data_IF_673517228440
#
_entry.id   IF_673517228440
#
_cell.length_a   1.000
_cell.length_b   1.000
_cell.length_c   1.000
_cell.angle_alpha   90.00
_cell.angle_beta   90.00
_cell.angle_gamma   90.00
#
_symmetry.space_group_name_H-M   'P 1'
#
loop_
_entity.id
_entity.type
_entity.pdbx_description
1 polymer ?
#
# COMPACT_ATOMS: atom_id res chain seq x y z
N UNK A 1 2.62 -17.90 -10.39
CA UNK A 1 3.21 -16.58 -10.69
C UNK A 1 2.31 -15.77 -11.76
N UNK A 2 2.01 -14.58 -11.62
CA UNK A 2 1.42 -13.77 -12.58
C UNK A 2 2.22 -13.42 -14.07
N UNK A 3 3.33 -13.15 -13.52
CA UNK A 3 4.26 -12.85 -14.43
C UNK A 3 5.41 -13.65 -14.59
N UNK A 4 5.98 -14.17 -15.78
CA UNK A 4 7.20 -15.30 -16.22
C UNK A 4 8.34 -14.01 -15.28
N UNK A 5 9.43 -15.00 -14.86
CA UNK A 5 10.58 -14.55 -13.79
C UNK A 5 11.14 -13.84 -15.35
N UNK A 6 11.28 -13.58 -16.09
CA UNK A 6 11.90 -12.94 -17.72
C UNK A 6 10.98 -11.48 -17.67
N UNK A 7 10.26 -10.99 -16.97
CA UNK A 7 9.86 -9.66 -17.19
C UNK A 7 10.60 -8.75 -16.17
N UNK A 8 10.69 -9.50 -14.75
CA UNK A 8 11.57 -8.15 -14.41
C UNK A 8 13.15 -8.10 -14.49
N UNK A 9 13.71 -9.14 -15.63
CA UNK A 9 14.99 -9.40 -16.12
C UNK A 9 15.83 -8.11 -16.95
N UNK A 10 15.33 -7.09 -17.47
CA UNK A 10 15.72 -6.25 -18.44
C UNK A 10 16.89 -5.04 -17.29
N UNK A 11 15.95 -4.74 -16.15
CA UNK A 11 16.93 -3.61 -15.32
C UNK A 11 17.40 -4.51 -14.21
N UNK A 12 16.27 -5.04 -13.31
CA UNK A 12 16.89 -5.75 -12.07
C UNK A 12 17.07 -6.99 -12.06
N UNK A 13 17.68 -8.50 -12.75
CA UNK A 13 17.52 -9.73 -13.14
C UNK A 13 17.62 -10.36 -11.44
N UNK A 14 16.84 -11.42 -11.21
CA UNK A 14 16.96 -11.91 -9.62
C UNK A 14 16.05 -13.26 -10.43
N UNK A 15 16.41 -13.68 -11.51
CA UNK A 15 15.48 -15.12 -12.00
C UNK A 15 16.65 -15.86 -11.56
N UNK A 16 18.28 -15.95 -11.08
CA UNK A 16 18.73 -16.71 -10.81
C UNK A 16 19.51 -16.63 -9.37
N UNK A 17 18.54 -15.67 -8.41
CA UNK A 17 18.70 -15.68 -7.12
C UNK A 17 18.80 -16.88 -6.32
N UNK A 18 18.99 -17.12 -5.43
CA UNK A 18 19.18 -18.15 -4.74
C UNK A 18 18.80 -17.68 -3.09
N UNK A 19 18.36 -18.70 -2.34
CA UNK A 19 18.02 -17.71 -0.79
C UNK A 19 18.94 -17.12 -0.37
N UNK A 20 20.04 -17.40 -0.60
CA UNK A 20 20.90 -16.59 0.37
C UNK A 20 21.20 -15.05 -0.21
N UNK A 21 20.98 -14.74 -1.62
CA UNK A 21 20.61 -13.90 -2.76
C UNK A 21 19.36 -12.73 -2.33
N UNK A 22 18.38 -13.54 -1.55
CA UNK A 22 17.46 -12.76 -1.37
C UNK A 22 17.44 -12.43 0.23
N UNK A 23 18.20 -13.39 1.06
CA UNK A 23 18.79 -12.78 2.23
C UNK A 23 19.66 -11.57 1.74
N UNK A 24 20.93 -11.56 1.73
CA UNK A 24 21.27 -10.05 1.18
C UNK A 24 20.56 -9.09 0.65
N UNK A 25 19.51 -9.13 -0.28
CA UNK A 25 18.86 -8.54 -0.98
C UNK A 25 18.32 -8.05 -0.36
N UNK A 26 17.13 -8.61 0.92
CA UNK A 26 16.54 -7.76 1.92
C UNK A 26 17.50 -7.13 3.12
N UNK A 27 18.37 -7.78 3.47
CA UNK A 27 19.74 -7.10 4.52
C UNK A 27 19.71 -5.89 3.57
N UNK A 28 20.46 -5.68 2.38
CA UNK A 28 20.40 -4.37 2.24
C UNK A 28 19.33 -2.88 1.91
N UNK A 29 17.69 -3.74 1.81
CA UNK A 29 16.81 -2.81 2.02
C UNK A 29 16.61 -1.98 3.87
N UNK A 30 17.05 -3.21 3.98
CA UNK A 30 16.69 -2.59 5.47
C UNK A 30 17.90 -1.77 6.54
N UNK A 31 18.82 -1.87 5.78
CA UNK A 31 20.33 -0.60 5.55
C UNK A 31 19.28 0.55 5.25
N UNK A 32 18.65 0.61 4.28
CA UNK A 32 17.90 1.68 3.34
C UNK A 32 16.79 2.04 4.49
N UNK A 33 15.99 1.10 5.02
CA UNK A 33 15.32 1.76 5.94
C UNK A 33 15.72 2.44 7.25
N UNK A 34 17.12 1.66 7.94
CA UNK A 34 17.79 2.92 8.77
C UNK A 34 17.96 3.60 8.36
N UNK A 35 18.58 4.37 7.23
CA UNK A 35 18.83 5.21 6.59
C UNK A 35 17.98 6.30 6.84
N UNK A 36 17.17 5.62 6.23
CA UNK A 36 15.94 6.60 6.02
C UNK A 36 15.26 6.74 7.48
N UNK A 37 15.15 6.07 8.28
CA UNK A 37 14.73 6.33 10.14
C UNK A 37 15.45 7.54 10.30
N UNK A 38 17.08 7.08 10.21
CA UNK A 38 17.94 8.26 11.16
C UNK A 38 17.37 9.63 10.49
N UNK A 39 17.25 9.60 9.11
CA UNK A 39 17.07 11.10 8.34
C UNK A 39 15.90 11.57 8.83
N UNK A 40 14.66 10.70 9.31
CA UNK A 40 13.38 11.35 10.09
C UNK A 40 13.67 11.51 11.28
N UNK A 41 14.80 10.63 11.95
CA UNK A 41 15.13 11.17 13.31
C UNK A 41 15.55 12.90 13.15
N UNK A 42 16.27 13.22 12.54
CA UNK A 42 16.73 14.47 12.42
C UNK A 42 15.16 15.66 12.33
N UNK A 43 14.68 15.19 11.71
CA UNK A 43 12.95 15.94 11.24
C UNK A 43 12.18 16.24 12.62
N UNK A 44 12.14 14.90 13.50
CA UNK A 44 11.36 14.79 14.27
C UNK A 44 12.51 15.47 15.72
N UNK A 45 13.61 15.65 15.54
CA UNK A 45 14.71 16.51 17.00
C UNK A 45 14.51 17.97 16.28
N UNK A 46 14.50 18.23 15.35
CA UNK A 46 14.09 19.49 15.06
C UNK A 46 12.69 20.16 15.18
N UNK A 47 11.34 19.59 15.23
CA UNK A 47 10.33 19.27 15.20
C UNK A 47 10.37 20.10 17.03
N UNK A 48 10.51 19.37 18.10
CA UNK A 48 11.18 19.26 19.32
C UNK A 48 12.05 20.37 19.53
N UNK A 49 13.10 20.68 19.27
CA UNK A 49 13.89 21.83 19.25
C UNK A 49 13.34 23.73 18.71
N UNK A 50 12.35 23.42 18.39
CA UNK A 50 11.19 24.44 17.85
C UNK A 50 9.96 24.42 18.42
N UNK A 51 9.51 23.47 19.14
CA UNK A 51 8.25 23.51 20.06
C UNK A 51 7.11 23.43 19.05
N UNK A 52 7.37 22.48 17.79
CA UNK A 52 6.01 22.72 16.49
C UNK A 52 5.32 21.14 16.90
N UNK A 53 5.80 20.65 17.95
CA UNK A 53 4.69 19.49 17.70
C UNK A 53 3.45 19.69 18.37
N UNK A 54 3.08 21.07 19.09
CA UNK A 54 1.64 21.52 19.23
C UNK A 54 1.04 22.06 17.81
N UNK A 55 1.49 22.34 17.30
CA UNK A 55 0.48 22.39 15.81
C UNK A 55 0.89 22.37 14.75
N UNK A 56 1.32 21.07 14.56
CA UNK A 56 1.79 20.13 13.65
C UNK A 56 1.72 18.26 13.57
N UNK A 57 0.27 18.65 12.17
CA UNK A 57 0.21 16.93 11.78
C UNK A 57 1.46 16.47 11.49
N UNK A 58 1.68 15.52 11.45
CA UNK A 58 2.63 14.50 10.88
C UNK A 58 2.19 13.30 10.10
N UNK A 59 1.93 12.90 9.06
CA UNK A 59 1.56 12.11 7.98
C UNK A 59 2.97 11.47 7.08
N UNK A 60 3.46 9.92 8.00
CA UNK A 60 4.79 9.08 7.24
C UNK A 60 3.58 7.74 6.41
N UNK A 61 4.31 8.18 5.24
CA UNK A 61 3.66 6.72 4.23
C UNK A 61 4.64 7.17 2.96
N UNK A 62 4.59 5.84 2.24
CA UNK A 62 5.17 5.27 0.87
C UNK A 62 4.04 5.39 -0.10
N UNK A 63 4.74 5.82 -1.47
CA UNK A 63 3.84 5.88 -2.76
C UNK A 63 3.71 3.96 -2.81
N UNK A 64 4.36 3.42 -3.08
CA UNK A 64 4.37 2.06 -2.51
C UNK A 64 5.61 1.02 -1.91
N UNK A 65 5.66 -0.38 -1.90
CA UNK A 65 6.73 -1.02 -1.36
C UNK A 65 7.24 -1.86 -2.58
N UNK A 66 7.88 -2.57 -2.04
CA UNK A 66 9.02 -3.60 -2.65
C UNK A 66 8.54 -5.14 -2.41
N UNK A 67 8.62 -5.63 -3.59
CA UNK A 67 8.14 -7.31 -3.42
C UNK A 67 9.56 -8.40 -2.12
N UNK A 68 10.39 -7.14 -2.18
CA UNK A 68 11.77 -7.90 -1.07
C UNK A 68 12.05 -9.57 -1.07
N UNK A 69 11.72 -10.17 -2.87
CA UNK A 69 11.65 -11.73 -2.88
C UNK A 69 10.45 -12.44 -2.61
N UNK A 70 9.33 -11.68 -1.98
CA UNK A 70 7.92 -12.27 -2.04
C UNK A 70 7.83 -12.66 -3.40
N UNK A 71 6.80 -13.55 -3.90
CA UNK A 71 6.65 -13.97 -4.76
C UNK A 71 7.72 -14.45 -5.75
N UNK A 72 9.32 -14.24 -5.59
CA UNK A 72 10.23 -13.93 -6.35
C UNK A 72 10.33 -12.75 -6.52
N UNK A 73 9.69 -11.62 -6.66
CA UNK A 73 9.64 -10.61 -6.81
C UNK A 73 10.46 -9.27 -6.48
N UNK A 74 11.45 -8.45 -7.29
CA UNK A 74 11.84 -7.24 -5.90
C UNK A 74 11.53 -6.10 -7.12
N UNK A 75 11.41 -4.88 -6.52
CA UNK A 75 10.51 -3.75 -6.99
C UNK A 75 8.71 -3.46 -6.77
N UNK A 76 7.90 -2.76 -7.70
CA UNK A 76 7.10 -2.08 -7.73
C UNK A 76 6.22 -3.14 -8.69
N UNK A 77 4.98 -2.47 -9.15
CA UNK A 77 4.23 -2.73 -10.46
C UNK A 77 3.53 -4.58 -10.34
N UNK A 78 3.81 -4.92 -9.28
CA UNK A 78 2.28 -5.58 -8.86
C UNK A 78 1.99 -5.48 -7.90
N UNK A 79 0.70 -6.39 -7.78
CA UNK A 79 -0.48 -5.97 -6.65
C UNK A 79 -0.66 -6.56 -5.99
N UNK A 80 0.61 -7.25 -5.34
CA UNK A 80 0.71 -8.12 -4.17
C UNK A 80 1.15 -7.28 -3.01
N UNK A 81 0.83 -7.32 -1.78
CA UNK A 81 0.37 -7.03 -0.27
C UNK A 81 1.75 -6.15 -0.23
N UNK A 82 3.26 -6.64 -0.24
CA UNK A 82 4.69 -6.13 -0.48
C UNK A 82 4.90 -4.85 -0.80
N UNK A 83 3.61 -4.77 -2.15
CA UNK A 83 4.30 -3.62 -2.73
C UNK A 83 2.89 -2.64 -2.93
N UNK A 84 1.82 -3.48 -2.48
CA UNK A 84 0.23 -2.12 -2.74
C UNK A 84 0.17 -1.79 -1.06
N UNK A 85 0.73 -2.59 -0.04
CA UNK A 85 -0.04 -2.30 1.26
C UNK A 85 1.57 -1.54 2.04
N UNK A 86 1.42 -0.05 2.17
CA UNK A 86 2.21 0.78 2.89
C UNK A 86 1.97 0.87 4.24
N UNK A 87 3.47 1.26 4.83
CA UNK A 87 2.65 2.06 5.89
C UNK A 87 2.15 3.40 5.77
N UNK A 88 1.08 3.46 7.21
CA UNK A 88 0.53 4.96 7.03
C UNK A 88 0.32 5.03 8.80
N UNK A 89 1.26 6.12 9.13
CA UNK A 89 0.49 6.98 10.31
C UNK A 89 0.98 8.19 10.16
N UNK A 90 -0.53 8.43 11.25
CA UNK A 90 -0.81 9.92 11.52
C UNK A 90 -0.25 10.41 12.86
N UNK A 91 0.51 11.21 13.47
CA UNK A 91 0.74 11.94 14.10
C UNK A 91 -0.03 13.29 14.63
N UNK A 92 -0.85 13.11 15.48
CA UNK A 92 -1.87 14.59 15.77
C UNK A 92 -0.97 15.32 16.57
N UNK A 93 -1.02 16.49 16.71
CA UNK A 93 -0.80 17.55 17.42
C UNK A 93 -1.27 17.08 19.14
N UNK A 94 0.20 17.24 19.96
CA UNK A 94 -0.62 17.10 21.63
C UNK A 94 -0.38 15.40 21.80
N UNK A 95 0.14 14.47 20.80
CA UNK A 95 -0.37 13.05 20.42
C UNK A 95 -1.67 12.68 20.52
N UNK A 96 -2.47 13.05 20.33
CA UNK A 96 -3.94 12.74 20.37
C UNK A 96 -4.45 11.96 19.98
N UNK A 97 -5.07 10.52 20.15
CA UNK A 97 -5.18 8.85 20.13
C UNK A 97 -3.54 8.71 19.59
N UNK A 98 -2.71 8.99 20.41
CA UNK A 98 -1.37 8.02 20.69
C UNK A 98 -1.43 6.57 20.22
N UNK A 99 -1.12 5.89 20.03
CA UNK A 99 -0.86 4.31 19.53
C UNK A 99 -2.05 3.72 19.43
N UNK A 100 -3.22 4.42 19.07
CA UNK A 100 -3.81 3.81 18.50
C UNK A 100 -3.88 2.89 16.98
N UNK A 101 -4.29 1.97 16.65
CA UNK A 101 -4.82 1.46 15.34
C UNK A 101 -6.08 1.04 15.15
N UNK A 102 -6.28 2.01 13.88
CA UNK A 102 -7.37 1.81 13.05
C UNK A 102 -7.72 1.05 12.24
N UNK A 103 -8.54 0.03 11.81
CA UNK A 103 -8.89 -1.12 10.45
C UNK A 103 -9.55 -0.43 9.19
N UNK A 104 -9.46 0.93 9.03
CA UNK A 104 -9.99 1.29 8.42
C UNK A 104 -8.68 1.97 7.17
N UNK A 105 -8.97 0.78 6.01
CA UNK A 105 -8.18 1.19 4.61
C UNK A 105 -8.52 2.68 4.18
N UNK A 106 -7.16 3.37 3.99
CA UNK A 106 -7.10 4.50 3.56
C UNK A 106 -6.17 4.29 2.05
N UNK A 107 -6.59 4.60 0.83
CA UNK A 107 -6.22 4.97 -0.42
C UNK A 107 -5.21 6.12 -0.26
N UNK A 108 -3.73 5.83 0.17
CA UNK A 108 -2.78 7.28 -0.02
C UNK A 108 -2.32 7.87 -1.22
N UNK A 109 -3.07 7.40 -2.06
CA UNK A 109 -2.90 8.17 -3.78
C UNK A 109 -4.06 8.66 -3.78
N UNK A 110 -5.13 9.09 -3.29
CA UNK A 110 -6.23 9.54 -3.57
C UNK A 110 -6.81 10.25 -2.20
N UNK A 111 -6.54 9.85 -1.09
CA UNK A 111 -7.15 10.48 0.03
C UNK A 111 -6.45 11.31 0.49
N UNK A 112 -4.93 10.96 0.41
CA UNK A 112 -4.22 11.96 0.87
C UNK A 112 -3.82 13.72 0.68
N UNK A 113 -4.70 14.13 -0.42
CA UNK A 113 -4.72 15.62 -0.72
C UNK A 113 -5.62 16.22 -0.18
N UNK A 114 -6.54 15.52 0.03
CA UNK A 114 -8.19 15.63 0.61
C UNK A 114 -8.05 16.09 1.93
N UNK A 115 -7.22 15.02 3.00
CA UNK A 115 -7.06 15.33 3.73
C UNK A 115 -6.19 16.25 4.59
N UNK A 116 -4.85 16.53 3.34
CA UNK A 116 -3.72 17.68 4.06
C UNK A 116 -5.28 19.14 3.61
N UNK A 117 -5.58 18.98 2.41
CA UNK A 117 -6.35 20.40 2.41
C UNK A 117 -7.61 20.84 3.46
N UNK A 118 -8.38 19.63 4.43
CA UNK A 118 -8.96 20.00 4.99
C UNK A 118 -8.07 19.83 6.39
N UNK A 119 -7.10 19.68 6.52
CA UNK A 119 -6.44 20.58 7.92
C UNK A 119 -5.78 21.45 7.73
N UNK A 120 -5.75 22.12 6.39
CA UNK A 120 -5.41 23.64 5.84
C UNK A 120 -6.14 24.73 6.22
N UNK A 121 -7.47 23.90 5.88
CA UNK A 121 -8.57 24.66 5.45
C UNK A 121 -8.97 25.12 4.23
N UNK A 122 -8.53 24.15 3.19
CA UNK A 122 -8.31 25.27 1.89
C UNK A 122 -9.51 23.77 1.48
N UNK A 123 -10.05 24.37 0.06
CA UNK A 123 -10.88 23.60 -0.56
C UNK A 123 -10.17 22.92 -1.69
N UNK A 124 -10.57 21.18 -1.66
CA UNK A 124 -9.67 20.32 -2.50
C UNK A 124 -9.42 20.78 -4.21
N UNK A 125 -8.48 21.27 -4.81
CA UNK A 125 -8.62 21.82 -6.21
C UNK A 125 -9.18 20.79 -7.32
N UNK A 126 -10.48 21.20 -8.04
CA UNK A 126 -11.17 20.57 -9.02
C UNK A 126 -11.59 19.18 -8.28
N UNK A 127 -12.11 18.07 -9.48
CA UNK A 127 -12.77 17.25 -8.77
C UNK A 127 -12.09 16.11 -8.16
N UNK A 128 -12.26 15.44 -7.18
CA UNK A 128 -11.44 14.30 -6.88
C UNK A 128 -12.12 12.87 -6.28
N UNK A 129 -11.70 11.45 -6.24
CA UNK A 129 -12.11 10.77 -5.92
C UNK A 129 -12.02 10.26 -4.74
N UNK A 130 -10.74 10.70 -3.94
CA UNK A 130 -10.62 10.95 -2.73
C UNK A 130 -11.18 11.50 -1.56
N UNK A 131 -11.68 10.89 -0.07
CA UNK A 131 -12.12 11.32 0.82
C UNK A 131 -11.26 11.58 1.93
N UNK A 132 -11.17 13.07 2.69
CA UNK A 132 -10.49 13.08 3.87
C UNK A 132 -10.70 12.23 5.16
N UNK A 133 -9.42 11.91 5.51
CA UNK A 133 -9.48 10.72 6.24
C UNK A 133 -9.33 11.78 7.84
N UNK A 134 -9.25 12.63 7.83
CA UNK A 134 -9.04 13.40 9.14
C UNK A 134 -10.08 12.84 10.18
N UNK A 135 -11.16 13.04 9.97
CA UNK A 135 -12.43 12.68 10.68
C UNK A 135 -12.06 11.67 11.55
N UNK A 136 -11.50 10.06 10.98
CA UNK A 136 -11.10 9.08 11.29
C UNK A 136 -10.47 9.27 12.01
N UNK A 137 -9.16 9.95 12.08
CA UNK A 137 -7.89 10.06 12.64
C UNK A 137 -8.17 11.26 14.10
N UNK A 138 -8.91 12.12 14.07
CA UNK A 138 -8.89 13.03 14.91
C UNK A 138 -10.54 12.62 15.92
N UNK A 139 -11.19 11.70 15.52
CA UNK A 139 -12.21 10.95 16.15
C UNK A 139 -11.67 9.77 17.19
N UNK A 140 -10.84 9.26 16.14
CA UNK A 140 -9.74 7.69 17.00
C UNK A 140 -10.59 6.71 16.23
N UNK A 141 -11.55 6.79 15.52
CA UNK A 141 -12.63 5.92 15.34
C UNK A 141 -13.27 5.50 13.48
N UNK A 142 -13.68 4.35 13.33
CA UNK A 142 -13.93 3.91 12.03
C UNK A 142 -14.91 5.33 11.44
N UNK A 143 -14.62 5.76 10.22
CA UNK A 143 -16.03 6.57 9.41
C UNK A 143 -16.70 5.80 8.57
N UNK A 144 -18.19 5.50 9.03
CA UNK A 144 -19.06 4.80 7.98
C UNK A 144 -19.44 6.03 6.81
N UNK A 145 -19.08 7.06 6.30
CA UNK A 145 -18.74 7.58 5.35
C UNK A 145 -17.62 7.73 4.13
N UNK A 146 -16.08 6.85 4.82
CA UNK A 146 -15.07 6.30 3.96
C UNK A 146 -15.72 5.12 3.34
N UNK A 147 -15.01 5.37 2.18
CA UNK A 147 -15.22 3.91 1.60
C UNK A 147 -14.57 2.64 1.70
N UNK A 148 -15.47 1.33 2.15
CA UNK A 148 -15.16 -0.50 2.58
C UNK A 148 -13.97 -0.75 1.97
N UNK A 149 -13.60 -0.09 1.01
CA UNK A 149 -12.55 -0.81 0.04
C UNK A 149 -11.62 0.19 -0.76
N UNK A 150 -10.96 -0.15 -1.01
CA UNK A 150 -10.21 0.68 -2.20
C UNK A 150 -9.95 0.14 -3.38
N UNK A 151 -9.25 0.67 -4.23
CA UNK A 151 -8.73 0.21 -5.74
C UNK A 151 -8.12 0.70 -5.88
N UNK A 152 -6.58 0.26 -6.82
CA UNK A 152 -5.35 0.66 -7.25
C UNK A 152 -5.50 -0.59 -8.72
N UNK A 153 -4.81 0.76 -9.43
CA UNK A 153 -4.25 0.59 -10.94
C UNK A 153 -2.64 0.06 -11.27
N UNK A 154 -2.75 -0.72 -12.05
CA UNK A 154 -0.76 -0.71 -12.25
C UNK A 154 -1.07 -0.96 -13.54
N UNK A 155 0.30 -0.15 -14.42
CA UNK A 155 0.57 -0.61 -15.85
C UNK A 155 1.77 -1.29 -15.88
N UNK A 156 2.23 -1.78 -16.14
CA UNK A 156 3.50 -2.36 -17.05
C UNK A 156 4.28 -1.63 -18.00
N UNK A 157 4.71 -0.41 -17.67
CA UNK A 157 5.05 0.60 -18.42
C UNK A 157 6.20 0.68 -19.78
N UNK A 158 6.93 -0.74 -19.47
CA UNK A 158 7.53 -1.48 -20.37
C UNK A 158 7.18 -2.33 -21.91
N UNK A 159 5.83 -2.54 -21.10
CA UNK A 159 4.84 -3.48 -21.73
C UNK A 159 3.50 -2.68 -21.97
N UNK A 160 3.25 -1.48 -22.66
CA UNK A 160 2.46 -0.81 -22.98
C UNK A 160 1.02 -1.80 -23.58
N UNK A 161 0.88 -3.08 -23.25
CA UNK A 161 -0.42 -3.61 -23.12
C UNK A 161 -0.53 -4.35 -21.89
N UNK A 162 0.25 -4.87 -20.63
CA UNK A 162 -0.62 -5.14 -19.29
C UNK A 162 -0.88 -3.99 -18.47
N UNK A 163 -2.16 -4.28 -17.71
CA UNK A 163 -2.83 -3.23 -16.94
C UNK A 163 -3.73 -4.25 -15.97
N UNK A 164 -3.13 -4.18 -14.83
CA UNK A 164 -4.02 -4.36 -13.71
C UNK A 164 -4.93 -3.48 -12.64
N UNK A 165 -6.10 -4.48 -12.39
CA UNK A 165 -6.60 -4.12 -11.12
C UNK A 165 -6.82 -4.63 -10.11
N UNK A 166 -6.68 -3.94 -8.86
CA UNK A 166 -7.03 -4.43 -7.38
C UNK A 166 -7.90 -3.92 -6.33
N UNK A 167 -9.01 -4.84 -6.24
CA UNK A 167 -10.13 -3.97 -5.52
C UNK A 167 -9.70 -4.54 -3.95
N UNK A 168 -9.73 -3.98 -2.55
CA UNK A 168 -9.23 -4.47 -1.78
C UNK A 168 -10.10 -4.32 -0.38
N UNK A 169 -11.04 -4.91 0.42
CA UNK A 169 -11.51 -4.98 1.19
C UNK A 169 -10.97 -5.49 2.37
N UNK A 170 -11.62 -5.36 3.52
CA UNK A 170 -11.17 -5.54 5.08
C UNK A 170 -10.76 -7.66 4.91
N UNK A 171 -11.36 -8.11 4.11
CA UNK A 171 -11.31 -9.30 4.48
C UNK A 171 -10.32 -10.02 3.00
N UNK A 172 -11.12 -9.63 1.54
CA UNK A 172 -10.93 -9.68 0.28
C UNK A 172 -9.51 -8.93 -0.29
N UNK A 173 -9.29 -9.82 -1.37
CA UNK A 173 -8.45 -8.62 -2.26
C UNK A 173 -8.68 -9.22 -3.47
N UNK A 174 -8.79 -8.91 -4.67
CA UNK A 174 -9.49 -8.83 -5.80
C UNK A 174 -8.38 -8.12 -6.68
N UNK A 175 -7.91 -9.20 -7.88
CA UNK A 175 -7.08 -8.64 -8.47
C UNK A 175 -7.81 -8.64 -10.41
N UNK A 176 -7.91 -8.08 -10.88
CA UNK A 176 -7.88 -8.28 -12.42
C UNK A 176 -6.63 -7.85 -13.22
N UNK A 177 -6.02 -8.86 -14.31
CA UNK A 177 -5.18 -8.09 -15.03
C UNK A 177 -5.79 -8.69 -16.74
N UNK A 178 -5.52 -7.64 -17.36
CA UNK A 178 -6.36 -7.27 -18.72
C UNK A 178 -5.58 -8.64 -19.95
N UNK A 179 -4.50 -9.12 -19.35
CA UNK A 179 -3.65 -10.35 -20.07
C UNK A 179 -2.91 -11.77 -19.03
N UNK A 180 -2.71 -12.74 -19.61
CA UNK A 180 -2.02 -14.05 -18.58
C UNK A 180 -3.13 -15.15 -18.74
N UNK A 181 -2.40 -16.24 -18.47
CA UNK A 181 -3.55 -17.20 -18.07
C UNK A 181 -4.27 -17.14 -16.87
N UNK A 182 -3.82 -16.61 -15.72
CA UNK A 182 -4.61 -16.74 -14.81
C UNK A 182 -4.67 -15.00 -14.40
N UNK A 183 -5.48 -14.65 -15.16
CA UNK A 183 -6.30 -13.06 -14.98
C UNK A 183 -6.57 -12.19 -13.64
N UNK A 184 -7.67 -13.30 -13.28
CA UNK A 184 -7.87 -13.32 -11.59
C UNK A 184 -7.73 -13.90 -10.75
N UNK A 185 -7.43 -13.34 -9.89
CA UNK A 185 -7.16 -13.46 -8.78
C UNK A 185 -7.86 -13.31 -7.42
N UNK A 186 -8.42 -13.76 -6.62
CA UNK A 186 -9.29 -13.76 -5.14
C UNK A 186 -8.04 -14.29 -4.43
N UNK A 187 -7.66 -13.36 -2.95
CA UNK A 187 -7.33 -13.81 -2.15
C UNK A 187 -8.14 -13.49 -0.42
N UNK A 188 -8.18 -14.12 0.30
CA UNK A 188 -8.55 -13.99 1.79
C UNK A 188 -7.49 -13.65 2.66
N UNK A 189 -7.51 -12.56 2.51
CA UNK A 189 -6.06 -11.92 3.67
C UNK A 189 -5.96 -11.63 4.78
N UNK A 190 -7.41 -12.53 5.17
CA UNK A 190 -6.97 -12.94 6.64
C UNK A 190 -7.01 -14.64 7.06
N UNK A 191 -7.18 -15.31 6.04
CA UNK A 191 -6.40 -16.40 6.15
C UNK A 191 -4.89 -16.76 5.48
N UNK A 192 -4.85 -16.05 4.20
CA UNK A 192 -3.54 -16.32 3.54
C UNK A 192 -3.00 -14.66 2.65
N UNK A 193 -2.37 -13.99 3.96
CA UNK A 193 -1.47 -12.83 4.26
C UNK A 193 -0.65 -12.68 2.93
N UNK A 194 -0.43 -13.84 2.53
CA UNK A 194 0.94 -14.20 1.56
C UNK A 194 0.71 -14.14 0.36
N UNK A 195 -0.70 -14.27 0.31
CA UNK A 195 -1.31 -14.03 -1.45
C UNK A 195 -1.05 -15.80 -1.81
N UNK A 196 -1.01 -16.69 -1.46
CA UNK A 196 -0.43 -18.37 -1.61
C UNK A 196 -1.25 -18.86 -2.46
N UNK A 197 -2.16 -18.61 -2.51
CA UNK A 197 -4.02 -19.68 -2.98
C UNK A 197 -4.86 -18.48 -3.73
N UNK A 198 -4.83 -18.73 -4.73
CA UNK A 198 -5.97 -18.08 -5.60
C UNK A 198 -7.03 -18.59 -5.61
N UNK A 199 -7.78 -18.05 -5.06
CA UNK A 199 -9.45 -18.74 -4.83
C UNK A 199 -10.24 -18.59 -6.01
N UNK A 200 -9.82 -17.63 -7.19
CA UNK A 200 -10.89 -17.45 -7.94
C UNK A 200 -10.76 -18.59 -8.67
N UNK A 201 -10.09 -19.59 -8.71
CA UNK A 201 -10.11 -21.13 -9.47
C UNK A 201 -11.14 -21.86 -8.76
N UNK A 202 -11.72 -21.59 -8.07
CA UNK A 202 -12.79 -22.72 -6.97
C UNK A 202 -14.02 -21.96 -7.14
N UNK A 203 -14.66 -23.06 -7.25
CA UNK A 203 -16.18 -22.98 -7.57
C UNK A 203 -17.11 -21.93 -6.22
N UNK A 204 -17.03 -22.82 -5.06
CA UNK A 204 -17.49 -22.55 -3.73
C UNK A 204 -17.23 -20.95 -2.95
N UNK A 205 -16.16 -20.01 -4.38
CA UNK A 205 -15.87 -19.03 -3.90
C UNK A 205 -16.41 -17.90 -5.39
N UNK A 206 -17.23 -18.46 -6.21
CA UNK A 206 -18.09 -17.87 -7.25
C UNK A 206 -18.83 -16.80 -6.77
N UNK A 207 -19.59 -16.75 -5.97
CA UNK A 207 -20.40 -15.63 -5.73
C UNK A 207 -19.70 -14.30 -4.83
N UNK A 208 -18.67 -14.19 -3.90
CA UNK A 208 -17.71 -13.42 -3.57
C UNK A 208 -17.08 -12.99 -4.93
N UNK A 209 -16.86 -13.63 -5.67
CA UNK A 209 -16.01 -13.22 -6.96
C UNK A 209 -16.79 -12.21 -8.31
N UNK A 210 -18.19 -12.13 -8.09
CA UNK A 210 -18.95 -11.71 -8.43
C UNK A 210 -19.49 -10.49 -7.80
N UNK A 211 -19.04 -9.80 -6.49
CA UNK A 211 -19.40 -9.08 -5.71
C UNK A 211 -18.07 -8.38 -5.72
N UNK A 212 -16.99 -8.50 -6.33
CA UNK A 212 -15.84 -7.86 -6.44
C UNK A 212 -15.17 -7.61 -8.12
#
# INVERSE_FOLDING_TARGET
LVFEKKQNHRLYPTHDYTPDDWRRYRNAYYRLVETVDAEIGKIIAELDRQDLWKNTVIIFTSDHGDGCGAHQWNQKTVLYEEVANVPFIVCLPKGKHAGKILPQLINNGVDLMPSICDWAGINVPGKRQGVSFRPIVENGSADKQHQPYIVTETSFAQTASTRGWMLRTSQYKYVLYDTGKNREQLYDMETDRGEMRNLAIEKKYADILRQH
#
